data_IF_999141735427
#
_entry.id   IF_999141735427
#
_cell.length_a   1.000
_cell.length_b   1.000
_cell.length_c   1.000
_cell.angle_alpha   90.00
_cell.angle_beta   90.00
_cell.angle_gamma   90.00
#
_symmetry.space_group_name_H-M   'P 1'
#
loop_
_entity.id
_entity.type
_entity.pdbx_description
1 polymer ?
#
# COMPACT_ATOMS: atom_id res chain seq x y z
N UNK A 1 -49.13 17.43 -61.61
CA UNK A 1 -49.97 16.04 -62.00
C UNK A 1 -49.04 15.13 -60.86
N UNK A 2 -49.92 14.13 -60.24
CA UNK A 2 -50.24 14.27 -58.74
C UNK A 2 -49.49 13.51 -57.92
N UNK A 3 -49.37 14.02 -56.66
CA UNK A 3 -49.93 13.95 -55.40
C UNK A 3 -50.46 12.28 -55.18
N UNK A 4 -49.86 11.78 -53.94
CA UNK A 4 -50.57 11.27 -53.08
C UNK A 4 -49.62 10.26 -52.14
N UNK A 5 -49.97 10.06 -50.94
CA UNK A 5 -50.89 10.04 -49.80
C UNK A 5 -50.22 10.33 -48.42
N UNK A 6 -49.94 11.04 -47.29
CA UNK A 6 -50.86 10.51 -46.44
C UNK A 6 -51.16 9.84 -45.02
N UNK A 7 -50.89 10.74 -43.95
CA UNK A 7 -51.12 10.46 -42.49
C UNK A 7 -50.09 9.04 -41.82
N UNK A 8 -49.76 9.38 -40.38
CA UNK A 8 -50.48 9.85 -39.22
C UNK A 8 -49.19 9.97 -38.20
N UNK A 9 -48.48 10.39 -37.45
CA UNK A 9 -48.67 9.55 -35.93
C UNK A 9 -47.99 11.06 -35.05
N UNK A 10 -48.37 12.01 -34.11
CA UNK A 10 -47.64 12.93 -33.23
C UNK A 10 -46.91 11.98 -32.60
N UNK A 11 -45.58 12.97 -32.26
CA UNK A 11 -44.86 12.51 -31.19
C UNK A 11 -44.52 13.79 -30.72
N UNK A 12 -44.57 14.59 -29.62
CA UNK A 12 -44.55 15.94 -29.21
C UNK A 12 -42.85 16.07 -28.66
N UNK A 13 -42.64 16.71 -29.86
CA UNK A 13 -40.92 17.13 -29.40
C UNK A 13 -40.73 19.03 -29.16
N UNK A 14 -40.80 18.80 -27.73
CA UNK A 14 -40.60 20.55 -27.53
C UNK A 14 -39.00 21.01 -27.47
N UNK A 15 -38.17 21.15 -28.40
CA UNK A 15 -37.33 21.64 -28.50
C UNK A 15 -36.86 22.73 -27.95
N UNK A 16 -35.85 22.65 -26.75
CA UNK A 16 -34.58 23.58 -26.51
C UNK A 16 -34.18 24.55 -27.58
N UNK A 17 -34.78 25.91 -27.70
CA UNK A 17 -34.07 26.72 -28.64
C UNK A 17 -32.88 27.32 -28.05
N UNK A 18 -31.69 26.75 -29.03
CA UNK A 18 -30.89 27.76 -28.81
C UNK A 18 -30.74 28.70 -29.82
N UNK A 19 -30.79 29.65 -28.94
CA UNK A 19 -30.82 31.08 -29.63
C UNK A 19 -29.07 31.74 -29.33
N UNK A 20 -28.14 31.43 -30.18
CA UNK A 20 -26.92 32.03 -30.56
C UNK A 20 -27.07 33.54 -30.62
N UNK A 21 -26.69 34.41 -29.62
CA UNK A 21 -27.24 35.67 -30.07
C UNK A 21 -25.64 36.24 -29.50
N UNK A 22 -24.53 36.33 -29.96
CA UNK A 22 -23.28 37.24 -29.57
C UNK A 22 -23.72 38.65 -29.33
N UNK A 23 -23.40 38.30 -27.75
CA UNK A 23 -22.99 38.95 -27.03
C UNK A 23 -21.78 39.64 -26.60
N UNK A 24 -21.39 40.60 -27.18
CA UNK A 24 -20.02 41.54 -26.91
C UNK A 24 -19.49 40.89 -25.88
N UNK A 25 -17.89 41.19 -25.59
CA UNK A 25 -17.33 40.57 -23.99
C UNK A 25 -17.62 42.16 -23.18
N UNK A 26 -18.52 41.71 -22.38
CA UNK A 26 -18.12 42.71 -20.97
C UNK A 26 -18.17 41.92 -20.30
N UNK A 27 -16.59 42.10 -19.09
CA UNK A 27 -16.33 41.36 -17.90
C UNK A 27 -17.60 41.18 -17.33
N UNK A 28 -18.67 40.36 -16.90
CA UNK A 28 -19.26 39.72 -16.05
C UNK A 28 -18.35 39.47 -15.16
N UNK A 29 -18.60 39.57 -14.09
CA UNK A 29 -17.68 38.81 -12.92
C UNK A 29 -18.96 37.79 -12.76
N UNK A 30 -18.33 36.46 -13.33
CA UNK A 30 -19.01 35.08 -12.87
C UNK A 30 -19.54 35.18 -11.24
N UNK A 31 -20.93 35.21 -11.04
CA UNK A 31 -21.44 35.33 -9.80
C UNK A 31 -20.96 33.42 -9.25
N UNK A 32 -19.88 33.69 -8.24
CA UNK A 32 -19.59 32.59 -7.68
C UNK A 32 -20.21 31.97 -7.21
N UNK A 33 -20.01 30.51 -6.84
CA UNK A 33 -21.26 29.63 -6.44
C UNK A 33 -21.28 29.92 -4.67
N UNK A 34 -21.78 29.35 -3.85
CA UNK A 34 -21.93 29.64 -2.51
C UNK A 34 -22.23 28.52 -1.66
N UNK A 35 -22.01 28.08 -0.88
CA UNK A 35 -22.53 26.91 0.25
C UNK A 35 -22.03 27.13 2.01
N UNK A 36 -23.08 26.91 2.35
CA UNK A 36 -23.04 27.12 4.08
C UNK A 36 -24.20 25.91 4.09
N UNK A 37 -23.79 26.15 5.81
CA UNK A 37 -24.17 24.87 7.00
C UNK A 37 -23.16 24.43 8.14
N UNK A 38 -23.38 23.20 8.52
CA UNK A 38 -23.04 22.89 9.84
C UNK A 38 -22.46 21.35 9.53
N UNK A 39 -21.87 21.09 10.32
CA UNK A 39 -20.72 19.93 10.59
C UNK A 39 -21.53 19.08 11.77
N UNK A 40 -21.47 18.12 11.66
CA UNK A 40 -21.82 17.71 12.90
C UNK A 40 -21.52 16.10 13.00
N UNK A 41 -21.37 15.50 14.70
CA UNK A 41 -20.59 14.02 15.02
C UNK A 41 -22.00 13.04 14.33
N UNK A 42 -21.28 12.03 14.46
CA UNK A 42 -23.02 10.59 14.23
C UNK A 42 -23.47 10.78 15.54
N UNK A 43 -23.23 11.54 16.55
CA UNK A 43 -24.62 11.45 17.49
C UNK A 43 -25.42 12.80 17.12
N UNK A 44 -25.33 13.83 15.78
CA UNK A 44 -25.92 15.26 15.28
C UNK A 44 -25.33 16.24 16.72
N UNK A 45 -24.42 16.11 17.08
CA UNK A 45 -23.51 17.33 18.13
C UNK A 45 -22.53 18.05 17.09
N UNK A 46 -22.84 19.58 16.86
CA UNK A 46 -21.76 20.40 16.26
C UNK A 46 -20.24 20.10 16.77
N UNK A 47 -19.73 20.25 15.62
CA UNK A 47 -18.13 19.92 15.57
C UNK A 47 -17.28 21.46 15.01
N UNK A 48 -16.73 21.96 15.78
CA UNK A 48 -16.31 23.33 15.77
C UNK A 48 -14.93 23.17 15.90
N UNK A 49 -13.82 23.90 14.99
CA UNK A 49 -12.40 24.35 14.96
C UNK A 49 -12.12 23.06 13.84
N UNK A 50 -12.36 22.84 13.07
CA UNK A 50 -12.30 21.91 11.92
C UNK A 50 -12.30 22.69 10.73
N UNK A 51 -11.63 22.82 9.76
CA UNK A 51 -11.29 23.01 8.36
C UNK A 51 -11.99 22.81 7.59
N UNK A 52 -13.45 23.25 6.76
CA UNK A 52 -13.97 22.82 5.49
C UNK A 52 -12.91 23.40 4.65
N UNK A 53 -12.95 22.58 3.75
CA UNK A 53 -12.28 23.23 1.89
C UNK A 53 -13.76 22.66 1.19
N UNK A 54 -13.64 23.42 0.05
CA UNK A 54 -14.34 22.92 -1.19
C UNK A 54 -13.29 22.60 -2.35
N UNK A 55 -12.76 21.50 -2.98
CA UNK A 55 -11.77 21.88 -4.08
C UNK A 55 -12.34 21.24 -5.59
N UNK A 56 -12.21 21.77 -6.42
CA UNK A 56 -11.98 21.39 -7.54
C UNK A 56 -11.49 19.52 -7.95
N UNK A 57 -12.03 19.14 -8.32
CA UNK A 57 -11.96 17.69 -8.68
C UNK A 57 -11.57 17.26 -9.86
N UNK A 58 -10.52 16.50 -10.31
CA UNK A 58 -11.17 16.05 -12.05
C UNK A 58 -9.91 14.69 -12.27
N UNK A 59 -10.99 14.06 -12.47
CA UNK A 59 -9.98 12.44 -13.34
C UNK A 59 -10.05 12.96 -14.46
N UNK A 60 -9.01 12.47 -14.93
CA UNK A 60 -8.85 12.10 -16.54
C UNK A 60 -7.59 11.03 -16.48
N UNK A 61 -8.51 9.90 -16.99
CA UNK A 61 -7.44 8.59 -17.27
C UNK A 61 -8.02 7.81 -15.66
N UNK A 62 -6.24 7.36 -15.93
CA UNK A 62 -6.21 7.32 -14.30
C UNK A 62 -4.99 7.93 -13.95
N UNK A 63 -5.41 9.16 -14.15
CA UNK A 63 -4.30 10.80 -13.30
C UNK A 63 -5.39 11.57 -12.66
N UNK A 64 -5.18 11.67 -11.17
CA UNK A 64 -5.96 12.58 -10.47
C UNK A 64 -5.00 14.07 -10.59
N UNK A 65 -6.57 14.95 -10.55
CA UNK A 65 -5.76 16.21 -10.48
C UNK A 65 -6.28 17.04 -9.61
N UNK A 66 -5.91 17.32 -8.29
CA UNK A 66 -6.70 17.92 -7.18
C UNK A 66 -6.05 19.56 -7.23
N UNK A 67 -7.12 20.54 -7.25
CA UNK A 67 -6.49 21.48 -6.82
C UNK A 67 -6.81 22.00 -5.61
N UNK A 68 -5.75 22.44 -4.77
CA UNK A 68 -5.46 22.93 -3.50
C UNK A 68 -6.28 24.81 -3.72
N UNK A 69 -7.08 25.37 -3.10
CA UNK A 69 -7.54 26.81 -3.51
C UNK A 69 -7.48 27.10 -1.68
N UNK A 70 -6.01 28.01 -1.02
CA UNK A 70 -6.46 28.65 -0.17
C UNK A 70 -7.73 29.40 0.50
N UNK A 71 -8.48 30.30 -0.70
CA UNK A 71 -9.76 30.49 -0.28
C UNK A 71 -10.98 30.21 -0.31
N UNK A 72 -10.88 28.99 -0.61
CA UNK A 72 -11.91 28.37 -0.63
C UNK A 72 -12.18 26.95 0.49
N UNK A 73 -12.00 27.65 1.60
CA UNK A 73 -11.50 27.03 2.99
C UNK A 73 -12.15 28.05 4.38
N UNK A 74 -13.17 27.37 5.43
CA UNK A 74 -13.56 28.11 6.24
C UNK A 74 -13.14 27.14 7.39
N UNK A 75 -13.15 27.66 8.47
CA UNK A 75 -12.72 26.93 9.65
C UNK A 75 -14.74 27.05 10.61
N UNK A 76 -15.03 25.91 10.94
CA UNK A 76 -16.34 25.84 11.77
C UNK A 76 -15.77 27.00 12.68
N UNK A 77 -17.19 27.42 13.04
CA UNK A 77 -17.99 28.04 14.46
C UNK A 77 -17.72 27.14 16.03
N UNK A 78 -18.17 27.80 16.71
CA UNK A 78 -18.51 26.94 17.89
C UNK A 78 -19.75 26.20 17.74
N UNK A 79 -20.52 26.70 16.70
CA UNK A 79 -22.22 25.55 16.68
C UNK A 79 -22.14 24.76 15.33
N UNK A 80 -20.24 24.76 14.71
CA UNK A 80 -20.15 23.56 13.87
C UNK A 80 -20.49 24.36 12.35
N UNK A 81 -20.81 25.46 12.74
CA UNK A 81 -21.44 26.15 11.22
C UNK A 81 -20.08 26.84 9.94
N UNK A 82 -20.45 26.76 9.09
CA UNK A 82 -19.63 27.00 7.86
C UNK A 82 -20.07 27.87 7.08
N UNK A 83 -19.44 28.61 6.12
CA UNK A 83 -19.95 29.66 5.12
C UNK A 83 -18.65 29.93 3.80
N UNK A 84 -18.83 29.09 2.87
CA UNK A 84 -17.33 29.47 1.57
C UNK A 84 -18.25 30.36 0.41
N UNK A 85 -17.88 31.14 0.05
CA UNK A 85 -18.44 31.94 -1.14
C UNK A 85 -17.65 32.07 -2.21
N UNK A 86 -18.16 32.61 -3.02
CA UNK A 86 -17.29 33.52 -4.45
C UNK A 86 -16.52 31.83 -4.88
N UNK A 87 -17.33 30.84 -4.89
CA UNK A 87 -16.31 29.29 -5.48
C UNK A 87 -16.77 29.49 -6.86
N UNK A 88 -15.92 29.08 -7.64
CA UNK A 88 -15.41 29.38 -9.07
C UNK A 88 -16.67 27.90 -10.03
N UNK A 89 -17.58 28.14 -10.37
CA UNK A 89 -18.21 27.17 -10.93
C UNK A 89 -17.52 26.11 -11.64
N UNK A 90 -17.77 25.14 -11.09
CA UNK A 90 -16.44 23.76 -11.66
C UNK A 90 -17.47 22.67 -11.79
N UNK A 91 -16.86 21.70 -13.14
CA UNK A 91 -18.10 20.05 -13.78
C UNK A 91 -17.80 19.51 -12.59
N UNK A 92 -16.84 19.20 -11.22
CA UNK A 92 -16.84 18.46 -10.13
C UNK A 92 -15.83 18.90 -9.03
N UNK A 93 -16.27 18.74 -7.92
CA UNK A 93 -15.81 19.37 -6.67
C UNK A 93 -16.16 18.35 -6.04
N UNK A 94 -14.93 18.52 -4.55
CA UNK A 94 -15.77 17.68 -3.33
C UNK A 94 -15.20 18.64 -1.89
N UNK A 95 -16.11 17.98 -1.11
CA UNK A 95 -15.73 18.54 0.35
C UNK A 95 -14.50 17.91 1.26
N UNK A 96 -13.43 18.82 1.42
CA UNK A 96 -12.96 18.11 2.40
C UNK A 96 -12.67 18.48 3.76
N UNK A 97 -12.41 17.88 4.44
CA UNK A 97 -12.23 18.27 6.00
C UNK A 97 -11.21 17.93 7.10
N UNK A 98 -10.93 19.07 7.60
CA UNK A 98 -9.19 19.14 7.92
C UNK A 98 -9.44 19.13 9.74
N UNK A 99 -9.30 18.43 10.85
CA UNK A 99 -8.78 18.58 11.67
C UNK A 99 -8.26 20.07 12.42
N UNK A 100 -8.17 20.51 13.39
CA UNK A 100 -7.38 21.47 13.63
C UNK A 100 -5.78 20.76 13.79
N UNK A 101 -4.85 22.16 13.02
CA UNK A 101 -3.38 21.68 12.65
C UNK A 101 -2.83 20.56 14.10
N UNK A 102 -2.85 19.05 14.02
CA UNK A 102 -2.68 18.24 15.26
C UNK A 102 -2.81 17.17 14.59
N UNK A 103 -1.86 16.12 13.65
CA UNK A 103 -2.24 15.13 12.90
C UNK A 103 -2.74 13.71 13.53
N UNK A 104 -3.67 13.79 14.67
CA UNK A 104 -4.18 12.97 15.65
C UNK A 104 -5.25 12.49 15.47
N UNK A 105 -6.37 13.62 14.60
CA UNK A 105 -7.70 13.14 14.54
C UNK A 105 -7.91 13.03 12.90
N UNK A 106 -8.49 11.87 12.05
CA UNK A 106 -8.66 11.76 11.21
C UNK A 106 -9.85 12.28 10.79
N UNK A 107 -10.70 12.91 10.10
CA UNK A 107 -12.20 13.07 10.37
C UNK A 107 -12.62 12.50 8.30
N UNK A 108 -13.37 11.45 8.70
CA UNK A 108 -14.06 10.87 7.62
C UNK A 108 -15.19 11.59 7.65
N UNK A 109 -15.89 12.31 6.36
CA UNK A 109 -17.26 12.25 6.26
C UNK A 109 -18.19 11.07 5.86
N UNK A 110 -19.37 11.29 6.46
CA UNK A 110 -20.03 9.51 6.36
C UNK A 110 -21.66 10.43 5.26
N UNK A 111 -21.91 11.95 5.31
CA UNK A 111 -22.87 11.92 4.76
C UNK A 111 -22.51 13.85 4.68
N UNK A 112 -23.41 13.98 3.47
CA UNK A 112 -24.02 15.50 3.33
C UNK A 112 -25.29 15.32 2.85
N UNK A 113 -26.03 16.26 3.71
CA UNK A 113 -27.10 16.61 3.06
C UNK A 113 -27.35 17.91 2.66
N UNK A 114 -28.30 18.04 1.74
CA UNK A 114 -28.44 19.32 1.11
C UNK A 114 -29.97 19.12 0.67
N UNK A 115 -30.80 19.72 1.25
CA UNK A 115 -31.91 19.79 1.34
C UNK A 115 -32.66 18.13 1.14
N UNK A 116 -33.27 17.92 0.16
CA UNK A 116 -33.97 16.46 -0.14
C UNK A 116 -32.90 15.63 -0.11
N UNK A 117 -31.60 16.24 -0.81
CA UNK A 117 -30.95 15.08 -1.08
C UNK A 117 -29.69 14.38 0.09
N UNK A 118 -29.63 13.25 -0.05
CA UNK A 118 -28.45 12.71 0.84
C UNK A 118 -26.85 12.48 0.26
N UNK A 119 -25.60 12.74 0.34
CA UNK A 119 -25.07 12.11 -0.92
C UNK A 119 -24.22 11.08 0.19
N UNK A 120 -23.95 9.68 0.06
CA UNK A 120 -22.69 8.86 0.44
C UNK A 120 -21.58 8.19 0.14
N UNK A 121 -20.56 8.26 0.62
CA UNK A 121 -19.26 8.04 0.12
C UNK A 121 -19.18 7.01 -0.16
N UNK A 122 -18.88 6.59 -1.95
CA UNK A 122 -18.40 5.44 -2.70
C UNK A 122 -17.90 4.75 -1.83
N UNK A 123 -18.39 2.78 -1.27
CA UNK A 123 -17.47 2.27 -0.46
C UNK A 123 -16.74 1.52 -1.79
N UNK A 124 -16.37 1.69 -3.13
CA UNK A 124 -14.98 1.57 -3.50
C UNK A 124 -13.71 0.95 -2.67
N UNK A 125 -13.35 -0.34 -3.37
CA UNK A 125 -12.02 -0.19 -2.60
C UNK A 125 -10.91 0.89 -3.23
N UNK A 126 -10.55 1.47 -2.04
CA UNK A 126 -9.50 2.17 -1.73
C UNK A 126 -9.92 3.99 -2.17
N UNK A 127 -11.15 4.23 -2.51
CA UNK A 127 -11.66 5.89 -2.67
C UNK A 127 -13.08 6.02 -2.04
N UNK A 128 -13.08 6.65 -0.86
CA UNK A 128 -14.57 6.93 -0.35
C UNK A 128 -14.64 7.83 -0.34
N UNK A 129 -14.82 8.83 -1.86
CA UNK A 129 -14.68 10.19 -2.51
C UNK A 129 -16.36 10.46 -2.47
N UNK A 130 -16.68 11.34 -1.83
CA UNK A 130 -17.89 12.36 -2.88
C UNK A 130 -17.95 13.41 -3.75
N UNK A 131 -18.36 13.24 -4.80
CA UNK A 131 -18.30 14.39 -5.82
C UNK A 131 -19.28 15.06 -6.27
N UNK A 132 -19.56 16.18 -6.37
CA UNK A 132 -20.62 17.35 -7.26
C UNK A 132 -20.41 18.47 -7.43
N UNK A 133 -21.60 18.37 -8.85
CA UNK A 133 -21.01 19.92 -9.70
C UNK A 133 -21.14 21.19 -9.06
N UNK A 134 -20.64 22.44 -9.14
CA UNK A 134 -21.40 23.88 -8.91
C UNK A 134 -21.45 24.35 -9.83
N UNK A 135 -22.94 24.97 -10.30
CA UNK A 135 -22.80 25.82 -11.30
C UNK A 135 -22.51 27.10 -11.15
N UNK A 136 -22.74 28.13 -11.61
CA UNK A 136 -22.30 29.36 -11.29
C UNK A 136 -23.62 30.55 -10.69
N UNK A 137 -23.45 31.15 -9.66
CA UNK A 137 -24.62 31.75 -8.62
C UNK A 137 -25.68 30.69 -8.04
N UNK A 138 -24.82 29.43 -7.84
CA UNK A 138 -25.79 28.50 -7.29
C UNK A 138 -25.46 28.52 -5.93
N UNK A 139 -26.56 28.84 -4.94
CA UNK A 139 -26.69 28.63 -3.34
C UNK A 139 -27.30 27.27 -3.21
N UNK A 140 -25.63 26.86 -1.94
CA UNK A 140 -26.08 25.64 -1.13
C UNK A 140 -26.69 25.92 0.25
N UNK A 141 -27.43 26.09 1.00
CA UNK A 141 -27.81 26.44 2.37
C UNK A 141 -28.87 25.50 2.99
N UNK A 142 -27.95 25.67 4.51
CA UNK A 142 -28.23 24.25 5.62
C UNK A 142 -27.79 22.96 4.76
N UNK A 143 -27.11 22.58 4.52
CA UNK A 143 -26.05 21.65 4.69
C UNK A 143 -25.57 20.84 5.69
N UNK A 144 -26.09 19.57 5.55
CA UNK A 144 -25.58 19.06 7.12
C UNK A 144 -24.57 17.97 6.65
N UNK A 145 -23.20 18.04 7.04
CA UNK A 145 -21.87 17.12 6.67
C UNK A 145 -21.75 16.58 7.96
N UNK A 146 -22.39 15.35 7.96
CA UNK A 146 -22.03 14.16 9.07
C UNK A 146 -20.25 13.73 9.40
N UNK A 147 -19.69 13.68 10.04
CA UNK A 147 -18.51 13.22 10.07
C UNK A 147 -18.39 12.27 11.24
N UNK A 148 -17.71 11.30 11.42
CA UNK A 148 -16.81 10.30 11.61
C UNK A 148 -15.67 10.62 12.69
N UNK A 149 -15.05 11.35 13.60
CA UNK A 149 -13.54 11.69 13.97
C UNK A 149 -13.27 10.71 14.91
N UNK A 150 -12.50 10.31 14.00
CA UNK A 150 -10.96 8.91 14.83
C UNK A 150 -10.01 9.50 14.81
N UNK A 151 -9.64 9.15 16.42
CA UNK A 151 -8.33 9.31 16.78
C UNK A 151 -7.05 8.36 16.42
N UNK A 152 -6.69 8.65 15.30
CA UNK A 152 -5.76 8.01 14.98
C UNK A 152 -4.77 7.10 15.84
N UNK A 153 -4.62 6.16 16.47
CA UNK A 153 -3.87 5.58 16.81
C UNK A 153 -2.26 5.55 17.18
N UNK A 154 -1.45 6.07 18.30
CA UNK A 154 0.08 6.60 18.15
C UNK A 154 0.71 5.81 18.59
N UNK A 155 1.79 5.67 17.80
CA UNK A 155 3.03 4.88 18.62
C UNK A 155 3.93 6.31 18.59
N UNK A 156 4.64 5.66 20.03
CA UNK A 156 5.29 6.77 20.84
C UNK A 156 6.60 5.79 20.87
N UNK A 157 7.49 5.83 19.97
CA UNK A 157 8.77 4.68 20.72
C UNK A 157 9.98 5.57 21.13
N UNK A 158 10.70 4.96 21.84
CA UNK A 158 11.96 5.65 22.30
C UNK A 158 12.66 4.31 21.68
N UNK A 159 13.98 5.67 20.93
CA UNK A 159 15.08 4.84 20.51
C UNK A 159 16.38 5.19 21.21
N UNK A 160 16.96 3.57 22.01
CA UNK A 160 18.33 3.39 22.17
C UNK A 160 19.31 2.74 21.93
N UNK A 161 20.34 3.16 22.46
CA UNK A 161 21.44 2.51 21.51
C UNK A 161 21.84 0.72 22.38
N UNK A 162 22.66 0.30 21.83
CA UNK A 162 22.25 -1.23 22.96
C UNK A 162 22.41 -1.32 24.17
N UNK A 163 23.88 -0.21 24.56
CA UNK A 163 24.21 0.43 26.01
C UNK A 163 23.11 1.20 26.92
N UNK A 164 22.22 1.74 25.81
CA UNK A 164 20.68 2.17 27.00
C UNK A 164 20.76 3.46 26.39
N UNK A 165 21.90 4.06 25.84
CA UNK A 165 22.09 5.79 25.62
C UNK A 165 20.96 6.32 24.67
N UNK A 166 20.39 7.15 24.44
CA UNK A 166 18.75 7.52 24.42
C UNK A 166 19.64 8.02 22.94
N UNK A 167 18.87 7.79 21.69
CA UNK A 167 19.21 8.35 20.64
C UNK A 167 18.66 9.57 20.31
N UNK A 168 19.30 10.75 20.45
CA UNK A 168 18.53 11.99 20.64
C UNK A 168 18.72 13.34 19.50
N UNK A 169 17.32 13.90 19.46
CA UNK A 169 17.64 14.97 18.78
C UNK A 169 17.92 15.06 16.99
N UNK A 170 18.07 13.56 16.42
CA UNK A 170 18.59 13.18 14.95
C UNK A 170 17.57 12.74 14.19
N UNK A 171 17.74 12.99 12.83
CA UNK A 171 17.16 12.13 12.18
C UNK A 171 17.47 10.37 11.85
N UNK A 172 16.39 9.72 12.02
CA UNK A 172 16.28 8.28 11.95
C UNK A 172 15.21 8.19 10.61
N UNK A 173 15.31 6.49 10.28
CA UNK A 173 14.79 6.24 8.88
C UNK A 173 13.35 5.30 9.89
N UNK A 174 12.38 5.19 10.00
CA UNK A 174 11.56 4.11 9.82
C UNK A 174 11.06 3.45 9.03
N UNK A 175 10.56 2.61 9.20
CA UNK A 175 9.35 1.74 8.29
C UNK A 175 8.45 1.03 9.03
N UNK A 176 7.51 0.66 8.44
CA UNK A 176 6.15 0.12 9.45
C UNK A 176 5.97 -1.18 8.02
N UNK A 177 5.52 -2.20 8.55
CA UNK A 177 5.19 -3.92 8.12
C UNK A 177 3.60 -3.93 8.59
N UNK A 178 2.46 -3.99 7.72
CA UNK A 178 1.45 -4.29 7.80
C UNK A 178 0.95 -5.52 6.80
N UNK A 179 0.50 -6.26 7.84
CA UNK A 179 -0.13 -7.59 7.46
C UNK A 179 -1.94 -7.98 8.33
N UNK A 180 -2.25 -8.90 6.89
CA UNK A 180 -3.83 -9.41 7.70
C UNK A 180 -3.53 -10.36 8.72
N UNK A 181 -4.73 -10.77 9.52
CA UNK A 181 -4.19 -11.61 10.89
C UNK A 181 -3.61 -13.06 10.03
N UNK A 182 -4.07 -13.06 9.10
CA UNK A 182 -3.56 -14.65 8.46
C UNK A 182 -2.33 -14.56 7.71
N UNK A 183 -1.65 -13.73 8.24
CA UNK A 183 -0.12 -13.38 7.72
C UNK A 183 -0.64 -12.85 5.64
N UNK A 184 -1.94 -12.92 5.50
CA UNK A 184 -1.80 -12.23 4.49
C UNK A 184 -1.40 -10.70 3.99
N UNK A 185 -1.97 -10.08 3.01
CA UNK A 185 -1.32 -8.42 2.37
C UNK A 185 -0.04 -8.29 2.45
N UNK A 186 0.21 -7.19 1.78
CA UNK A 186 1.90 -6.74 2.11
C UNK A 186 1.80 -4.87 1.84
N UNK A 187 1.24 -4.83 2.91
CA UNK A 187 1.54 -3.05 3.06
C UNK A 187 2.40 -2.82 3.84
N UNK A 188 3.53 -2.14 3.28
CA UNK A 188 4.88 -1.25 3.99
C UNK A 188 5.15 0.14 3.26
N UNK A 189 5.19 1.26 4.70
CA UNK A 189 5.71 2.32 4.57
C UNK A 189 6.49 2.81 5.10
N UNK A 190 7.63 3.33 4.38
CA UNK A 190 8.99 4.15 5.13
C UNK A 190 8.83 5.65 5.31
N UNK A 191 9.35 6.26 6.33
CA UNK A 191 9.36 7.50 6.71
C UNK A 191 10.68 7.61 6.96
N UNK A 192 11.02 9.19 7.22
CA UNK A 192 12.22 9.83 8.04
C UNK A 192 11.70 10.35 8.97
N UNK A 193 11.97 10.33 10.28
CA UNK A 193 11.46 11.13 11.31
C UNK A 193 13.08 11.72 12.34
N UNK A 194 12.92 12.55 13.26
CA UNK A 194 13.55 13.25 14.12
C UNK A 194 13.10 12.67 15.52
N UNK A 195 13.86 11.96 16.35
CA UNK A 195 13.72 11.93 17.48
C UNK A 195 14.14 13.34 18.84
N UNK A 196 13.36 13.14 19.72
CA UNK A 196 13.70 14.26 21.08
C UNK A 196 14.69 14.42 21.80
N UNK A 197 15.08 15.28 22.75
CA UNK A 197 15.72 14.95 23.68
C UNK A 197 16.28 13.57 24.75
N UNK A 198 14.73 12.93 24.79
CA UNK A 198 14.82 11.84 25.52
C UNK A 198 14.70 10.79 24.80
N UNK A 199 14.96 10.65 23.17
CA UNK A 199 15.18 9.60 22.20
C UNK A 199 13.31 9.10 21.89
N UNK A 200 12.61 9.99 21.96
CA UNK A 200 11.75 9.83 21.57
C UNK A 200 10.88 9.77 20.32
N UNK A 201 10.13 9.61 19.36
CA UNK A 201 9.61 10.08 18.59
C UNK A 201 8.14 9.87 18.33
N UNK A 202 7.23 10.38 17.01
CA UNK A 202 5.89 9.79 17.10
C UNK A 202 5.81 9.51 15.79
N UNK A 203 5.16 7.98 15.59
CA UNK A 203 4.53 7.52 14.83
C UNK A 203 3.53 7.42 14.31
N UNK A 204 2.33 8.08 13.59
CA UNK A 204 0.78 8.05 13.18
C UNK A 204 0.63 6.94 12.68
N UNK A 205 -0.34 6.05 12.92
CA UNK A 205 -0.99 4.71 11.89
C UNK A 205 -1.99 4.91 11.50
N UNK A 206 -2.78 4.52 10.34
CA UNK A 206 -3.75 4.35 9.84
C UNK A 206 -4.26 2.85 10.41
N UNK A 207 -5.20 2.83 11.08
CA UNK A 207 -6.41 1.62 11.29
C UNK A 207 -7.08 1.06 10.39
N UNK A 208 -6.89 0.45 9.39
CA UNK A 208 -7.44 -0.06 8.53
C UNK A 208 -9.04 -0.82 9.19
N UNK A 209 -10.32 -0.81 8.55
CA UNK A 209 -11.87 -1.42 9.24
C UNK A 209 -10.79 -2.76 9.50
N UNK A 210 -10.22 -3.34 8.20
CA UNK A 210 -10.19 -4.94 9.30
C UNK A 210 -8.50 -4.92 10.04
N UNK A 211 -8.75 -5.81 11.16
CA UNK A 211 -7.68 -6.15 11.76
C UNK A 211 -6.48 -6.70 10.89
N UNK A 212 -5.09 -5.72 11.44
CA UNK A 212 -4.00 -5.88 10.83
C UNK A 212 -2.61 -5.86 12.29
N UNK A 213 -1.68 -6.86 12.31
CA UNK A 213 -0.72 -6.79 12.51
C UNK A 213 0.39 -5.72 12.30
N UNK A 214 1.22 -4.67 13.32
CA UNK A 214 2.13 -4.33 12.60
C UNK A 214 3.71 -4.58 13.16
N UNK A 215 4.36 -3.94 12.42
CA UNK A 215 6.20 -4.17 12.67
C UNK A 215 6.32 -3.16 12.14
N UNK A 216 7.25 -2.23 13.69
CA UNK A 216 7.75 -1.17 13.21
C UNK A 216 8.94 -1.55 13.42
N UNK A 217 9.79 -1.17 12.66
CA UNK A 217 11.56 -0.71 12.64
C UNK A 217 11.90 0.57 12.29
N UNK A 218 13.29 0.63 12.77
CA UNK A 218 14.15 1.82 13.09
C UNK A 218 15.52 1.56 12.83
N UNK A 219 16.15 2.46 11.53
CA UNK A 219 17.71 2.61 11.14
C UNK A 219 18.00 3.86 11.64
N UNK A 220 19.22 3.65 12.32
CA UNK A 220 20.20 4.83 12.25
C UNK A 220 21.76 4.55 12.05
N UNK A 221 22.26 5.71 11.34
CA UNK A 221 23.91 4.64 11.10
C UNK A 221 24.04 3.66 11.35
N UNK A 222 23.12 2.66 10.68
CA UNK A 222 23.65 1.45 9.77
C UNK A 222 23.17 0.67 11.12
N UNK A 223 22.75 0.83 12.13
CA UNK A 223 22.13 0.42 12.75
C UNK A 223 20.70 0.23 13.27
N UNK A 224 20.11 -1.38 13.47
CA UNK A 224 18.86 -1.15 13.37
C UNK A 224 18.05 -2.04 14.67
N UNK A 225 16.92 -1.32 14.45
CA UNK A 225 16.14 -1.98 16.10
C UNK A 225 14.68 -2.55 15.20
N UNK A 226 14.02 -3.11 15.90
CA UNK A 226 12.23 -3.93 15.65
C UNK A 226 11.12 -3.69 16.77
N UNK A 227 10.39 -3.96 16.75
CA UNK A 227 9.42 -3.54 17.80
C UNK A 227 9.07 -5.15 17.45
N UNK A 228 8.26 -5.94 18.65
CA UNK A 228 7.31 -6.96 18.30
C UNK A 228 6.32 -7.02 17.93
N UNK A 229 5.80 -7.64 16.72
CA UNK A 229 4.30 -7.31 16.04
C UNK A 229 3.36 -6.69 17.54
N UNK A 230 2.50 -5.81 16.79
CA UNK A 230 1.54 -5.22 17.77
C UNK A 230 0.11 -4.99 17.19
N UNK A 231 -1.13 -5.18 17.18
CA UNK A 231 -2.22 -4.82 16.94
C UNK A 231 -2.90 -3.40 17.10
N UNK A 232 -3.41 -2.44 16.28
CA UNK A 232 -3.93 -1.43 16.72
C UNK A 232 -5.35 -1.38 17.20
N UNK A 233 -6.18 -1.43 18.08
CA UNK A 233 -7.48 -1.17 18.01
C UNK A 233 -7.77 0.04 18.10
N UNK A 234 -9.41 0.43 17.36
CA UNK A 234 -9.93 1.63 17.68
C UNK A 234 -10.41 1.96 19.13
N UNK A 235 -9.59 3.19 19.05
CA UNK A 235 -9.91 3.92 20.50
C UNK A 235 -8.79 3.84 21.74
N UNK A 236 -7.75 3.03 20.85
CA UNK A 236 -6.75 3.23 21.64
C UNK A 236 -5.63 4.07 20.92
N UNK A 237 -5.55 5.20 21.80
CA UNK A 237 -4.78 6.47 21.56
C UNK A 237 -3.45 6.73 21.54
N UNK A 238 -2.55 5.64 21.96
CA UNK A 238 -0.89 5.66 22.41
C UNK A 238 -0.48 4.15 22.48
N UNK A 239 0.04 3.71 21.90
CA UNK A 239 1.27 2.39 22.41
C UNK A 239 2.50 3.09 22.57
N UNK A 240 3.22 2.57 23.61
CA UNK A 240 4.85 2.88 23.94
C UNK A 240 5.46 1.75 23.72
N UNK A 241 6.90 2.18 22.89
CA UNK A 241 7.60 1.13 22.38
C UNK A 241 9.28 1.53 22.91
N UNK A 242 9.71 0.82 23.36
CA UNK A 242 11.26 1.06 23.44
C UNK A 242 11.93 0.03 22.44
N UNK A 243 12.65 0.57 21.55
CA UNK A 243 13.33 0.38 20.44
C UNK A 243 15.27 -0.08 20.64
N UNK A 244 15.52 -0.81 21.21
CA UNK A 244 17.02 -1.17 21.08
C UNK A 244 17.88 -1.53 19.80
N UNK A 245 18.61 -0.36 19.31
CA UNK A 245 19.56 -0.97 18.22
C UNK A 245 20.27 -1.69 18.37
N UNK A 246 20.79 -2.97 17.54
CA UNK A 246 21.86 -4.07 17.23
C UNK A 246 23.34 -3.47 17.91
N UNK A 247 23.88 -2.42 18.29
CA UNK A 247 25.09 -1.76 18.61
C UNK A 247 24.68 -0.44 19.29
N UNK A 248 25.95 -0.39 19.26
CA UNK A 248 26.74 0.86 20.29
C UNK A 248 26.66 1.94 19.55
N UNK A 249 26.83 3.47 20.17
CA UNK A 249 26.97 4.62 19.45
C UNK A 249 28.34 4.66 18.60
N UNK A 250 28.43 4.98 17.05
CA UNK A 250 29.14 4.76 16.63
C UNK A 250 29.91 6.46 16.53
N UNK A 251 31.39 6.57 16.77
CA UNK A 251 31.85 7.93 16.66
C UNK A 251 32.10 8.33 15.19
N UNK A 252 31.56 9.72 14.69
CA UNK A 252 32.07 10.41 13.37
C UNK A 252 32.94 10.37 12.44
N UNK A 253 33.56 9.99 12.95
CA UNK A 253 35.11 9.21 12.14
C UNK A 253 35.02 8.48 11.74
N UNK A 254 34.25 7.10 12.58
CA UNK A 254 34.19 5.69 12.01
C UNK A 254 33.15 5.29 11.24
N UNK A 255 31.95 6.44 10.76
CA UNK A 255 30.84 6.04 10.24
C UNK A 255 31.08 5.97 8.68
N UNK A 256 30.53 4.46 7.76
CA UNK A 256 31.01 4.23 6.75
C UNK A 256 30.69 5.15 5.37
N UNK A 257 31.50 5.63 5.08
CA UNK A 257 31.08 6.91 3.73
C UNK A 257 30.04 6.41 2.60
N UNK A 258 29.55 4.97 3.08
CA UNK A 258 28.80 4.58 1.79
C UNK A 258 27.35 4.78 1.60
N UNK A 259 26.55 4.84 0.55
CA UNK A 259 25.33 5.18 0.44
C UNK A 259 24.88 4.85 1.35
N UNK A 260 23.66 6.03 1.57
CA UNK A 260 22.51 5.57 2.91
C UNK A 260 22.14 4.10 2.92
N UNK A 261 22.28 3.65 4.44
CA UNK A 261 21.00 2.46 4.21
C UNK A 261 20.09 2.80 3.97
N UNK A 262 19.20 2.16 2.52
CA UNK A 262 18.61 3.19 1.87
C UNK A 262 17.00 2.92 1.87
N UNK A 263 16.50 2.17 3.44
CA UNK A 263 15.09 1.76 2.98
C UNK A 263 15.07 0.06 2.56
N UNK A 264 15.67 -0.37 1.78
CA UNK A 264 15.73 -1.60 1.87
C UNK A 264 16.45 -2.85 2.63
N UNK A 265 17.70 -2.53 3.21
CA UNK A 265 17.90 -3.28 4.39
C UNK A 265 17.00 -2.97 5.36
N UNK A 266 16.30 -2.13 6.26
CA UNK A 266 15.60 -2.01 6.97
C UNK A 266 14.08 -2.61 6.92
N UNK A 267 13.74 -2.90 5.87
CA UNK A 267 12.32 -3.54 5.09
C UNK A 267 12.75 -4.96 5.25
N UNK A 268 14.05 -5.62 4.73
CA UNK A 268 14.87 -7.03 5.03
C UNK A 268 14.95 -7.02 6.61
N UNK A 269 15.36 -6.34 7.22
CA UNK A 269 15.17 -6.37 8.29
C UNK A 269 14.23 -7.19 9.04
N UNK A 270 12.96 -5.91 8.96
CA UNK A 270 11.91 -6.32 9.56
C UNK A 270 11.31 -7.08 8.98
N UNK A 271 10.96 -7.42 8.35
CA UNK A 271 10.42 -8.78 7.37
C UNK A 271 11.35 -9.52 6.91
N UNK A 272 12.63 -10.04 8.00
CA UNK A 272 13.48 -11.25 7.65
C UNK A 272 13.30 -11.72 6.48
N UNK A 273 14.01 -11.94 5.22
CA UNK A 273 13.77 -13.34 4.74
C UNK A 273 14.17 -14.44 5.78
N UNK A 274 13.78 -15.67 5.05
CA UNK A 274 13.38 -16.47 6.02
C UNK A 274 13.81 -17.48 6.53
N UNK A 275 14.05 -17.66 7.93
CA UNK A 275 14.52 -19.12 8.59
C UNK A 275 14.83 -20.21 7.94
N UNK A 276 16.32 -20.56 7.70
CA UNK A 276 16.33 -21.85 7.22
C UNK A 276 15.39 -23.21 8.09
N UNK A 277 14.27 -23.65 7.27
CA UNK A 277 13.51 -24.55 7.32
C UNK A 277 14.07 -26.16 7.46
N UNK A 278 14.34 -26.99 8.35
CA UNK A 278 15.09 -28.26 7.82
C UNK A 278 13.84 -29.47 7.68
N UNK A 279 13.82 -29.87 6.18
CA UNK A 279 12.99 -30.96 6.40
C UNK A 279 13.38 -32.09 6.64
N UNK A 280 12.71 -32.74 7.52
CA UNK A 280 12.82 -34.15 8.55
C UNK A 280 13.03 -34.76 8.04
N UNK A 281 12.51 -35.25 6.54
CA UNK A 281 12.38 -36.41 5.63
C UNK A 281 13.71 -36.76 5.10
N UNK A 282 14.37 -35.60 4.70
CA UNK A 282 15.46 -35.84 3.83
C UNK A 282 16.39 -35.00 4.36
N UNK A 283 16.32 -34.52 5.30
CA UNK A 283 17.76 -33.29 5.90
C UNK A 283 18.08 -32.22 5.33
N UNK A 284 17.33 -31.86 4.54
CA UNK A 284 18.03 -31.01 3.50
C UNK A 284 17.22 -29.02 4.49
N UNK A 285 17.95 -28.19 4.39
CA UNK A 285 17.34 -27.18 4.72
C UNK A 285 17.20 -26.19 3.54
N UNK A 286 15.78 -25.46 3.76
CA UNK A 286 14.88 -24.33 3.03
C UNK A 286 14.43 -23.52 3.23
N UNK A 287 14.98 -22.29 2.69
CA UNK A 287 14.58 -20.61 3.40
C UNK A 287 14.23 -19.79 1.70
N UNK A 288 12.93 -19.53 1.88
CA UNK A 288 12.66 -18.44 1.31
C UNK A 288 12.67 -17.10 1.15
N UNK A 289 13.14 -17.08 0.09
CA UNK A 289 14.15 -15.46 -0.79
C UNK A 289 13.24 -14.55 -1.32
N UNK A 290 12.93 -13.05 -1.50
CA UNK A 290 12.41 -12.38 -2.49
C UNK A 290 13.30 -12.49 -3.23
N UNK A 291 13.11 -12.18 -4.76
CA UNK A 291 14.00 -12.04 -5.62
C UNK A 291 13.34 -10.84 -6.80
N UNK A 292 14.33 -10.58 -7.69
CA UNK A 292 13.47 -9.21 -8.54
C UNK A 292 13.28 -10.00 -9.72
N UNK A 293 14.09 -11.61 -9.80
CA UNK A 293 13.77 -11.99 -11.02
C UNK A 293 14.42 -13.58 -10.79
N UNK A 294 14.49 -14.76 -11.80
CA UNK A 294 15.53 -15.81 -11.51
C UNK A 294 16.51 -15.81 -11.46
N UNK A 295 17.74 -14.66 -12.09
CA UNK A 295 18.66 -14.28 -12.19
C UNK A 295 19.47 -13.54 -10.74
N UNK A 296 18.16 -13.12 -10.24
CA UNK A 296 18.67 -12.68 -9.17
C UNK A 296 18.52 -13.60 -7.79
N UNK A 297 17.31 -14.62 -7.89
CA UNK A 297 17.44 -15.82 -7.24
C UNK A 297 18.85 -17.00 -7.20
N UNK A 298 18.94 -17.09 -8.07
CA UNK A 298 20.44 -18.07 -8.44
C UNK A 298 21.44 -16.78 -7.91
N UNK A 299 21.80 -15.85 -8.44
CA UNK A 299 23.11 -15.03 -7.62
C UNK A 299 22.85 -15.29 -5.79
N UNK A 300 21.62 -15.26 -5.31
CA UNK A 300 21.60 -15.23 -3.48
C UNK A 300 21.80 -16.67 -3.46
N UNK A 301 20.92 -17.38 -4.32
CA UNK A 301 21.46 -19.07 -3.96
C UNK A 301 22.66 -18.93 -3.78
N UNK A 302 23.62 -18.75 -5.01
CA UNK A 302 25.56 -18.54 -4.44
C UNK A 302 26.17 -17.98 -3.66
N UNK A 303 25.18 -16.89 -3.08
CA UNK A 303 26.18 -15.94 -2.38
C UNK A 303 25.66 -16.94 -0.55
N UNK A 304 24.44 -17.91 -0.91
CA UNK A 304 24.04 -18.39 0.95
C UNK A 304 24.90 -20.26 0.51
N UNK A 305 25.81 -20.34 -0.12
CA UNK A 305 26.18 -21.54 -0.40
C UNK A 305 24.95 -22.75 -0.53
N UNK A 306 23.78 -22.14 -1.22
CA UNK A 306 23.10 -22.82 -1.69
C UNK A 306 22.42 -22.80 -3.14
N UNK A 307 21.46 -23.98 -3.58
CA UNK A 307 20.63 -24.39 -4.74
C UNK A 307 19.10 -23.30 -4.80
N UNK A 308 18.67 -22.66 -5.88
CA UNK A 308 16.92 -22.06 -5.79
C UNK A 308 16.92 -24.16 -6.27
N UNK A 309 15.55 -24.08 -5.28
CA UNK A 309 14.79 -25.58 -5.08
C UNK A 309 15.27 -26.39 -5.70
N UNK A 310 15.42 -27.81 -5.47
CA UNK A 310 15.45 -29.09 -6.43
C UNK A 310 14.04 -29.83 -5.70
N UNK A 311 13.12 -30.04 -6.70
CA UNK A 311 12.44 -30.68 -5.83
C UNK A 311 12.20 -32.51 -6.24
N UNK A 312 12.57 -33.40 -5.55
CA UNK A 312 12.72 -34.82 -6.44
C UNK A 312 11.82 -35.83 -5.88
N UNK A 313 10.76 -36.00 -5.53
CA UNK A 313 9.69 -36.05 -5.16
C UNK A 313 8.65 -35.25 -4.65
N UNK A 314 7.36 -36.26 -3.99
CA UNK A 314 5.84 -35.42 -4.15
C UNK A 314 5.61 -35.02 -2.80
N UNK A 315 6.59 -35.92 -1.90
CA UNK A 315 6.61 -35.61 -0.52
C UNK A 315 7.16 -34.20 -0.15
N UNK A 316 8.04 -34.17 -0.87
CA UNK A 316 8.95 -33.05 -0.98
C UNK A 316 8.05 -31.44 -1.39
N UNK A 317 7.59 -32.28 -2.90
CA UNK A 317 6.65 -30.86 -3.32
C UNK A 317 5.57 -30.65 -2.33
N UNK A 318 4.67 -31.42 -1.75
CA UNK A 318 3.60 -31.16 -0.41
C UNK A 318 4.09 -30.81 0.22
N UNK A 319 5.48 -31.07 1.05
CA UNK A 319 5.87 -30.12 2.41
C UNK A 319 6.44 -28.57 2.19
N UNK A 320 6.69 -28.25 1.15
CA UNK A 320 7.10 -27.09 0.54
C UNK A 320 6.02 -26.34 0.49
N UNK A 321 5.06 -26.72 0.00
CA UNK A 321 3.77 -26.17 -0.36
C UNK A 321 3.36 -26.06 1.15
N UNK A 322 3.11 -27.29 2.48
CA UNK A 322 2.74 -26.61 3.41
C UNK A 322 3.54 -25.62 4.18
N UNK A 323 4.56 -25.81 3.70
CA UNK A 323 5.59 -24.63 4.68
C UNK A 323 5.67 -23.18 4.16
N UNK A 324 5.77 -23.25 2.85
CA UNK A 324 5.90 -21.62 2.33
C UNK A 324 4.65 -21.72 1.72
N UNK A 325 3.50 -21.94 1.99
CA UNK A 325 2.11 -21.73 1.18
C UNK A 325 1.90 -20.32 0.52
N UNK A 326 0.74 -20.20 -0.15
CA UNK A 326 0.00 -19.61 -0.74
C UNK A 326 0.50 -18.50 -1.59
N UNK A 327 2.17 -18.67 -2.21
CA UNK A 327 2.47 -17.81 -3.48
C UNK A 327 3.21 -18.92 -4.16
N UNK A 328 3.33 -17.95 -5.78
CA UNK A 328 4.03 -18.82 -6.49
C UNK A 328 5.43 -18.38 -6.55
N UNK A 329 6.28 -18.81 -6.38
CA UNK A 329 7.95 -19.18 -6.27
C UNK A 329 8.44 -19.68 -7.95
N UNK A 330 9.68 -19.13 -7.46
CA UNK A 330 11.10 -19.92 -8.56
C UNK A 330 11.44 -21.02 -7.92
N UNK A 331 11.38 -22.32 -8.79
CA UNK A 331 12.35 -23.30 -8.38
C UNK A 331 13.55 -23.78 -9.29
N UNK A 332 14.55 -24.28 -8.95
CA UNK A 332 15.68 -24.35 -10.08
C UNK A 332 15.67 -25.07 -11.14
N UNK A 333 14.34 -25.22 -12.10
CA UNK A 333 14.60 -26.06 -12.86
C UNK A 333 14.32 -25.38 -14.30
N UNK A 334 14.99 -25.64 -14.76
CA UNK A 334 15.39 -24.42 -16.20
C UNK A 334 16.00 -25.45 -17.25
N UNK A 335 15.82 -25.38 -18.58
CA UNK A 335 16.07 -25.66 -19.88
C UNK A 335 16.64 -24.86 -20.78
N UNK A 336 17.09 -23.85 -20.12
CA UNK A 336 18.07 -22.44 -20.86
C UNK A 336 18.86 -22.89 -21.32
N UNK A 337 20.18 -23.55 -20.88
CA UNK A 337 21.17 -24.30 -21.44
C UNK A 337 20.77 -24.91 -22.96
N UNK A 338 20.04 -25.76 -22.85
CA UNK A 338 19.16 -26.96 -24.20
C UNK A 338 17.70 -26.94 -24.08
N UNK A 339 17.42 -26.31 -24.92
CA UNK A 339 15.76 -26.58 -25.04
C UNK A 339 15.35 -27.60 -24.96
N UNK A 340 14.27 -28.07 -24.06
CA UNK A 340 13.41 -29.62 -24.10
C UNK A 340 14.68 -30.60 -22.84
N UNK A 341 15.79 -30.13 -22.74
CA UNK A 341 16.65 -30.40 -21.38
C UNK A 341 17.01 -30.14 -20.15
N UNK A 342 15.95 -30.32 -19.42
CA UNK A 342 15.47 -29.78 -17.93
C UNK A 342 16.60 -30.23 -17.15
N UNK A 343 17.01 -29.01 -16.53
CA UNK A 343 18.63 -29.31 -15.74
C UNK A 343 18.25 -28.78 -13.98
N UNK A 344 18.28 -29.66 -13.27
CA UNK A 344 18.48 -28.64 -11.96
C UNK A 344 19.58 -27.57 -11.41
N UNK A 345 19.04 -26.60 -11.26
CA UNK A 345 20.64 -25.86 -10.77
C UNK A 345 21.44 -26.50 -9.73
N UNK A 346 21.50 -27.52 -8.99
CA UNK A 346 21.99 -27.89 -7.71
C UNK A 346 23.06 -29.04 -8.52
N UNK A 347 22.06 -29.20 -9.72
CA UNK A 347 23.03 -30.02 -10.87
C UNK A 347 22.67 -31.89 -10.64
N UNK A 348 21.54 -31.88 -9.82
CA UNK A 348 20.95 -33.35 -9.57
C UNK A 348 20.36 -33.42 -10.69
N UNK A 349 19.92 -35.02 -10.62
CA UNK A 349 19.20 -35.30 -11.95
C UNK A 349 17.77 -35.57 -11.96
N UNK A 350 17.02 -35.21 -12.76
CA UNK A 350 15.31 -34.84 -12.90
C UNK A 350 14.95 -36.12 -12.72
N UNK A 351 14.66 -36.71 -11.49
CA UNK A 351 13.80 -37.78 -11.25
C UNK A 351 12.16 -37.40 -11.24
N UNK A 352 11.46 -36.35 -10.96
CA UNK A 352 10.46 -36.37 -10.77
C UNK A 352 9.89 -34.59 -10.95
N UNK A 353 8.19 -34.81 -11.56
CA UNK A 353 8.20 -33.78 -12.41
C UNK A 353 6.92 -33.59 -11.62
N UNK A 354 6.36 -32.21 -11.90
CA UNK A 354 4.68 -32.18 -11.21
C UNK A 354 4.19 -31.01 -12.15
N UNK A 355 4.17 -30.63 -13.52
CA UNK A 355 4.06 -30.31 -14.57
C UNK A 355 2.20 -30.08 -13.96
N UNK A 356 1.78 -28.89 -14.69
CA UNK A 356 0.29 -28.24 -14.46
C UNK A 356 -0.40 -29.14 -15.91
N UNK A 357 -1.56 -29.03 -16.16
CA UNK A 357 -2.46 -29.88 -17.00
C UNK A 357 -1.66 -29.22 -18.44
N UNK A 358 -1.77 -27.82 -18.25
CA UNK A 358 -1.94 -27.45 -20.02
C UNK A 358 -0.01 -27.40 -20.32
N UNK A 359 0.55 -27.40 -19.65
CA UNK A 359 2.67 -27.90 -19.53
C UNK A 359 3.00 -29.17 -20.15
N UNK A 360 2.06 -30.44 -20.45
CA UNK A 360 2.57 -31.42 -20.59
C UNK A 360 2.23 -31.13 -22.22
N UNK A 361 1.49 -31.06 -22.99
CA UNK A 361 1.50 -31.05 -24.43
C UNK A 361 1.69 -30.09 -25.54
N UNK A 362 3.29 -29.46 -24.76
CA UNK A 362 3.60 -28.72 -25.58
C UNK A 362 3.39 -26.93 -26.01
N UNK A 363 3.24 -26.76 -24.27
CA UNK A 363 3.46 -25.02 -23.69
C UNK A 363 4.73 -24.96 -23.75
N UNK A 364 5.71 -25.65 -24.12
CA UNK A 364 7.12 -25.02 -24.14
C UNK A 364 7.78 -24.64 -26.14
N UNK A 365 7.72 -22.96 -25.98
CA UNK A 365 7.94 -22.15 -27.16
C UNK A 365 9.67 -22.18 -26.52
N UNK A 366 10.52 -21.62 -27.40
CA UNK A 366 11.68 -21.57 -27.44
C UNK A 366 12.06 -20.24 -26.45
N UNK A 367 11.08 -19.39 -26.06
CA UNK A 367 10.73 -18.40 -25.06
C UNK A 367 10.44 -18.55 -23.87
N UNK A 368 10.47 -20.12 -23.01
CA UNK A 368 10.25 -20.11 -21.73
C UNK A 368 10.80 -21.52 -21.07
N UNK A 369 12.02 -20.86 -20.51
CA UNK A 369 13.74 -21.47 -20.23
C UNK A 369 13.49 -21.76 -18.83
N UNK A 370 12.49 -21.39 -18.05
CA UNK A 370 12.36 -21.16 -16.58
C UNK A 370 10.66 -22.10 -15.56
N UNK A 371 10.93 -22.33 -14.37
CA UNK A 371 10.01 -23.03 -13.48
C UNK A 371 9.73 -22.14 -12.27
N UNK A 372 8.43 -21.85 -12.47
CA UNK A 372 7.20 -21.73 -11.43
C UNK A 372 6.67 -23.19 -10.70
N UNK A 373 6.29 -22.90 -9.28
CA UNK A 373 5.65 -23.25 -8.83
C UNK A 373 4.37 -22.95 -8.84
N UNK A 374 3.07 -23.06 -9.23
CA UNK A 374 1.92 -22.63 -9.62
C UNK A 374 1.28 -22.15 -7.95
N UNK A 375 -0.40 -22.45 -7.97
CA UNK A 375 -1.35 -22.67 -6.89
C UNK A 375 -1.63 -24.06 -7.14
N UNK A 376 -1.52 -24.47 -5.91
CA UNK A 376 -1.63 -26.04 -5.43
C UNK A 376 -0.65 -26.72 -5.83
N UNK A 377 0.37 -26.02 -5.89
CA UNK A 377 1.68 -26.84 -6.39
C UNK A 377 1.88 -27.70 -7.31
N UNK A 378 1.59 -27.36 -8.40
CA UNK A 378 1.54 -28.02 -9.83
C UNK A 378 2.84 -26.58 -10.24
N UNK A 379 3.17 -27.30 -11.67
CA UNK A 379 4.55 -26.61 -11.91
C UNK A 379 3.98 -25.90 -13.35
N UNK A 380 4.65 -24.82 -13.10
CA UNK A 380 4.18 -23.73 -14.61
C UNK A 380 5.82 -23.55 -15.26
N UNK A 381 5.54 -23.40 -16.61
CA UNK A 381 6.62 -23.10 -17.61
C UNK A 381 6.48 -21.45 -18.14
N UNK A 382 7.76 -20.61 -17.64
CA UNK A 382 7.68 -19.04 -18.13
C UNK A 382 8.56 -18.67 -18.56
N UNK A 383 8.32 -17.37 -19.06
CA UNK A 383 9.40 -16.87 -20.09
C UNK A 383 10.19 -15.68 -19.15
N UNK A 384 11.86 -15.85 -19.52
CA UNK A 384 12.59 -14.88 -18.71
C UNK A 384 12.00 -13.55 -19.29
N UNK A 385 12.18 -12.61 -18.15
CA UNK A 385 11.67 -10.83 -18.65
C UNK A 385 10.41 -10.28 -18.54
N UNK A 386 10.69 -9.13 -18.15
CA UNK A 386 9.05 -8.17 -18.18
C UNK A 386 7.87 -8.37 -19.04
N UNK A 387 7.98 -9.16 -19.87
CA UNK A 387 6.77 -8.93 -20.55
C UNK A 387 6.06 -10.12 -20.68
N UNK A 388 6.24 -11.42 -19.70
CA UNK A 388 5.25 -12.64 -19.12
C UNK A 388 5.28 -12.53 -17.89
N UNK A 389 4.30 -13.91 -17.44
CA UNK A 389 3.86 -14.02 -15.97
C UNK A 389 4.93 -13.77 -15.06
N UNK A 390 6.14 -14.23 -15.20
CA UNK A 390 7.56 -14.26 -14.57
C UNK A 390 7.79 -12.81 -14.11
N UNK A 391 7.16 -11.58 -14.46
CA UNK A 391 7.56 -10.39 -14.14
C UNK A 391 7.26 -10.55 -12.66
N UNK A 392 6.15 -10.67 -12.42
CA UNK A 392 5.15 -10.75 -11.24
C UNK A 392 5.73 -11.37 -10.00
N UNK A 393 6.84 -12.75 -10.32
CA UNK A 393 6.92 -13.78 -9.67
C UNK A 393 8.44 -13.03 -8.43
N UNK A 394 7.97 -12.81 -7.58
CA UNK A 394 9.26 -12.03 -6.62
C UNK A 394 10.06 -12.67 -5.45
N UNK A 395 9.42 -14.31 -5.89
CA UNK A 395 9.89 -15.43 -4.46
C UNK A 395 10.55 -16.64 -5.01
N UNK A 396 11.51 -16.57 -4.37
CA UNK A 396 12.19 -18.00 -4.70
C UNK A 396 12.37 -19.02 -3.20
N UNK A 397 12.60 -20.53 -3.36
CA UNK A 397 13.08 -21.18 -1.89
C UNK A 397 14.33 -21.68 -2.64
N UNK A 398 15.23 -21.84 -1.36
CA UNK A 398 16.60 -21.74 -1.49
C UNK A 398 16.77 -23.08 -0.67
N UNK A 399 17.51 -24.44 -1.31
CA UNK A 399 17.79 -25.43 -0.63
C UNK A 399 19.55 -25.55 -0.43
N UNK A 400 19.62 -26.40 0.42
CA UNK A 400 20.99 -26.60 0.90
C UNK A 400 21.35 -27.97 1.76
N UNK A 401 21.58 -28.72 1.18
CA UNK A 401 22.09 -30.07 1.80
C UNK A 401 22.43 -30.50 3.84
N UNK A 402 23.14 -29.42 3.99
CA UNK A 402 23.13 -29.18 5.39
C UNK A 402 22.55 -27.98 6.01
N UNK A 403 22.00 -28.01 7.39
CA UNK A 403 21.38 -27.05 7.93
C UNK A 403 23.12 -25.89 7.84
N UNK A 404 22.45 -24.68 8.49
CA UNK A 404 23.86 -23.21 8.84
C UNK A 404 24.60 -23.73 10.35
N UNK A 405 25.52 -23.52 10.40
CA UNK A 405 26.02 -24.57 11.47
C UNK A 405 25.76 -23.03 12.51
N UNK A 406 24.91 -23.25 13.97
CA UNK A 406 24.78 -22.64 14.78
C UNK A 406 26.21 -21.60 15.01
N UNK A 407 25.39 -20.29 14.71
CA UNK A 407 26.73 -19.01 15.52
C UNK A 407 26.70 -19.61 16.60
N UNK A 408 27.74 -19.89 16.92
CA UNK A 408 27.74 -20.34 18.37
C UNK A 408 27.69 -18.76 19.53
N UNK A 409 26.11 -18.70 20.40
CA UNK A 409 26.05 -17.81 21.17
C UNK A 409 27.11 -17.14 21.77
N UNK A 410 27.62 -15.71 21.30
CA UNK A 410 28.69 -15.66 22.49
C UNK A 410 28.00 -14.66 23.49
N UNK A 411 27.54 -15.18 24.41
CA UNK A 411 27.21 -15.52 26.01
C UNK A 411 28.24 -15.65 26.67
N UNK A 412 29.20 -14.24 27.05
CA UNK A 412 29.71 -14.33 28.08
C UNK A 412 29.85 -12.98 28.77
#
# INVERSE_FOLDING_TARGET
MPFQSFRQSVGFLIGIAIFSLFVSSSTFAQEGASVSGRVVNEEGDAVADILIAVQPYKVMGNVREEGFVEHWQRQTDSEGRFSITDIMAAESVRFVVEGEHGEQTEIQILSIEMGELTLYPNDHPHFREMTFSLEAGMEIKNAVITVKMDIRPQVRARVVFADGTPVTNTRIHTRILRRDLDGSGSGSSGSTTQTDADGYFVENLRVDDDPQFYVLGVEHQGLFAKALPFILHDGQPQIYLLLALNGNPVPLAERPVGPPTSDAFLRAFIDPPSVWVVNPANGHAYKRIYCQDVADAMDQATGENAYVVSINDEAENEWLQGIFERERFWIGLSDDAEEGQWIWHSGEPVTYTNWGEDERDGGNTEMKDYVIVGFGGRWEVVAPGAGGQAHFIKRAILERPEPPAEVPSTDN
#
